data_IF_495639520856
#
_entry.id   IF_495639520856
#
_cell.length_a   1.000
_cell.length_b   1.000
_cell.length_c   1.000
_cell.angle_alpha   90.00
_cell.angle_beta   90.00
_cell.angle_gamma   90.00
#
_symmetry.space_group_name_H-M   'P 1'
#
loop_
_entity.id
_entity.type
_entity.pdbx_description
1 polymer ?
#
# COMPACT_ATOMS: atom_id res chain seq x y z
N UNK A 1 7.35 -12.13 -2.32
CA UNK A 1 8.16 -11.49 -0.86
C UNK A 1 6.93 -11.10 0.55
N UNK A 2 7.81 -11.12 1.64
CA UNK A 2 6.09 -10.36 2.57
C UNK A 2 6.25 -9.09 2.07
N UNK A 3 4.93 -8.66 2.13
CA UNK A 3 5.13 -6.96 2.47
C UNK A 3 5.45 -6.47 3.51
N UNK A 4 6.31 -5.52 3.44
CA UNK A 4 7.19 -4.96 4.40
C UNK A 4 6.31 -3.37 4.66
N UNK A 5 7.02 -2.74 5.22
CA UNK A 5 6.53 -1.04 5.66
C UNK A 5 7.51 -0.56 4.66
N UNK A 6 8.08 -0.73 3.69
CA UNK A 6 8.56 0.38 2.83
C UNK A 6 7.25 0.08 1.19
N UNK A 7 7.33 1.64 0.64
CA UNK A 7 6.48 2.07 -0.70
C UNK A 7 5.24 1.72 -0.01
N UNK A 8 4.90 1.70 0.82
CA UNK A 8 3.14 1.62 0.97
C UNK A 8 2.59 2.37 2.35
N UNK A 9 1.47 2.05 2.54
CA UNK A 9 1.11 2.32 3.64
C UNK A 9 0.14 1.31 4.29
N UNK A 10 0.14 0.10 3.70
CA UNK A 10 -0.68 -0.57 3.98
C UNK A 10 -0.95 -1.06 5.79
N UNK A 11 0.46 -1.08 6.14
CA UNK A 11 0.64 -1.41 7.79
C UNK A 11 1.01 -0.51 9.01
N UNK A 12 0.69 0.94 8.15
CA UNK A 12 1.19 2.05 8.87
C UNK A 12 -0.22 2.93 8.91
N UNK A 13 -1.53 2.55 8.56
CA UNK A 13 -2.76 2.84 9.27
C UNK A 13 -3.47 2.41 9.31
N UNK A 14 -4.90 2.84 10.32
CA UNK A 14 -5.95 1.96 10.85
C UNK A 14 -6.71 1.83 9.31
N UNK A 15 -7.21 0.99 9.03
CA UNK A 15 -8.11 0.29 7.53
C UNK A 15 -9.06 -0.60 7.91
N UNK A 16 -10.46 -1.11 7.32
CA UNK A 16 -10.88 -2.14 7.19
C UNK A 16 -11.81 -2.31 5.64
N UNK A 17 -11.96 -3.36 5.48
CA UNK A 17 -13.21 -3.59 4.06
C UNK A 17 -13.55 -2.48 4.06
N UNK A 18 -14.65 -1.97 5.35
CA UNK A 18 -15.77 -0.86 5.41
C UNK A 18 -14.93 0.46 5.94
N UNK A 19 -14.22 0.46 5.34
CA UNK A 19 -13.48 1.77 5.22
C UNK A 19 -12.04 1.76 4.97
N UNK A 20 -11.53 2.38 3.73
CA UNK A 20 -10.50 2.47 2.97
C UNK A 20 -9.93 3.71 2.91
N UNK A 21 -10.17 4.78 3.65
CA UNK A 21 -10.05 6.15 3.71
C UNK A 21 -8.70 6.94 3.73
N UNK A 22 -7.60 6.28 4.43
CA UNK A 22 -6.03 6.13 4.86
C UNK A 22 -5.29 5.18 3.69
N UNK A 23 -5.90 4.42 3.21
CA UNK A 23 -5.04 3.72 2.03
C UNK A 23 -4.70 4.61 0.95
N UNK A 24 -3.67 4.21 0.70
CA UNK A 24 -2.81 4.51 -0.69
C UNK A 24 -3.14 3.40 -1.56
N UNK A 25 -4.20 3.83 -2.83
CA UNK A 25 -3.98 2.59 -3.88
C UNK A 25 -3.15 2.88 -4.59
N UNK A 26 -2.65 3.52 -4.89
CA UNK A 26 -1.47 3.43 -6.26
C UNK A 26 0.10 3.13 -5.67
N UNK A 27 0.51 3.39 -4.24
CA UNK A 27 1.42 3.07 -3.48
C UNK A 27 1.05 1.17 -3.33
N UNK A 28 -0.10 0.74 -3.10
CA UNK A 28 -0.37 -0.77 -3.07
C UNK A 28 -0.42 -1.20 -4.37
N UNK A 29 -0.56 -0.99 -5.80
CA UNK A 29 -0.51 -0.96 -6.92
C UNK A 29 1.15 -1.61 -7.37
N UNK A 30 1.93 -0.15 -6.80
CA UNK A 30 3.43 -0.35 -7.67
C UNK A 30 3.96 -1.74 -6.27
N UNK A 31 3.56 -1.78 -5.01
CA UNK A 31 3.91 -2.83 -4.12
C UNK A 31 3.09 -4.65 -4.75
N UNK A 32 1.96 -4.45 -4.84
CA UNK A 32 0.95 -5.46 -5.74
C UNK A 32 2.05 -5.97 -7.31
N UNK A 33 1.73 -5.57 -8.31
CA UNK A 33 2.33 -5.52 -9.12
C UNK A 33 3.21 -6.08 -9.73
N UNK A 34 4.76 -6.38 -9.27
CA UNK A 34 5.48 -6.72 -9.62
C UNK A 34 5.44 -8.46 -8.70
N UNK A 35 4.38 -8.57 -7.89
CA UNK A 35 4.65 -10.12 -7.40
C UNK A 35 3.28 -10.92 -8.34
N UNK A 36 2.27 -9.63 -8.87
CA UNK A 36 1.28 -10.65 -9.88
C UNK A 36 1.92 -10.56 -11.11
N UNK A 37 2.41 -10.23 -11.83
CA UNK A 37 3.70 -10.07 -13.09
C UNK A 37 4.72 -10.56 -13.26
N UNK A 38 5.13 -10.66 -12.29
CA UNK A 38 6.88 -10.81 -12.22
C UNK A 38 7.27 -10.02 -13.14
N UNK A 39 7.50 -8.35 -13.44
CA UNK A 39 7.30 -7.72 -14.26
C UNK A 39 7.58 -6.38 -13.22
N UNK A 40 8.58 -5.54 -13.29
CA UNK A 40 8.33 -4.15 -12.35
C UNK A 40 7.49 -3.58 -12.88
N UNK A 41 6.92 -2.34 -12.37
CA UNK A 41 5.58 -1.55 -13.18
C UNK A 41 6.14 -0.78 -14.06
N UNK A 42 5.04 -1.14 -15.32
CA UNK A 42 5.49 -0.37 -16.76
C UNK A 42 5.94 0.93 -16.44
N UNK A 43 5.69 1.67 -15.36
CA UNK A 43 5.51 3.30 -15.20
C UNK A 43 6.80 3.99 -14.72
N UNK A 44 7.86 2.86 -14.21
CA UNK A 44 8.85 3.51 -13.51
C UNK A 44 9.84 4.19 -14.27
N UNK A 45 10.61 5.07 -13.59
CA UNK A 45 11.62 6.00 -14.27
C UNK A 45 12.73 5.57 -15.83
N UNK A 46 12.95 4.78 -16.24
CA UNK A 46 13.43 4.57 -17.36
C UNK A 46 12.61 5.02 -18.85
N UNK A 47 11.44 6.06 -18.42
CA UNK A 47 11.10 6.32 -19.62
C UNK A 47 11.79 7.82 -20.14
N UNK A 48 11.83 8.16 -21.38
CA UNK A 48 12.34 9.52 -21.67
C UNK A 48 11.27 10.42 -21.21
N UNK A 49 10.35 9.91 -20.84
CA UNK A 49 9.10 10.98 -20.79
C UNK A 49 9.46 12.26 -19.90
N UNK A 50 10.99 12.14 -18.93
CA UNK A 50 11.43 12.78 -18.08
C UNK A 50 10.56 13.26 -16.88
N UNK A 51 11.07 13.69 -15.83
CA UNK A 51 10.63 14.18 -14.73
C UNK A 51 8.89 14.89 -14.43
N UNK A 52 8.23 14.15 -14.28
CA UNK A 52 7.03 14.23 -13.60
C UNK A 52 6.17 14.19 -14.82
N UNK A 53 6.34 13.02 -15.52
CA UNK A 53 5.33 12.71 -16.09
C UNK A 53 4.37 12.34 -15.32
N UNK A 54 2.81 12.01 -16.33
CA UNK A 54 1.84 11.05 -15.50
C UNK A 54 1.42 10.11 -17.09
N UNK A 55 0.63 9.28 -16.48
CA UNK A 55 0.58 7.56 -17.55
C UNK A 55 -0.41 7.37 -17.12
N UNK A 56 -1.46 6.78 -17.86
CA UNK A 56 -2.68 6.25 -18.18
C UNK A 56 -2.74 5.00 -17.41
N UNK A 57 -3.04 4.01 -16.86
CA UNK A 57 -3.66 2.70 -16.49
C UNK A 57 -4.97 2.27 -16.69
N UNK A 58 -4.84 1.14 -17.64
CA UNK A 58 -6.31 0.43 -17.69
C UNK A 58 -7.07 0.21 -16.61
N UNK A 59 -8.55 0.07 -16.52
CA UNK A 59 -8.95 0.14 -15.43
C UNK A 59 -8.25 -1.41 -15.15
N UNK A 60 -8.70 -1.96 -16.02
CA UNK A 60 -8.65 -4.07 -15.89
C UNK A 60 -7.72 -4.04 -15.08
N UNK A 61 -6.28 -3.36 -15.16
CA UNK A 61 -5.22 -3.82 -14.78
C UNK A 61 -5.06 -3.33 -13.32
N UNK A 62 -5.60 -2.13 -13.16
CA UNK A 62 -4.85 -1.59 -12.10
C UNK A 62 -6.45 -1.90 -11.09
N UNK A 63 -7.87 -2.06 -11.62
CA UNK A 63 -8.45 -3.13 -10.68
C UNK A 63 -8.11 -4.25 -10.03
N UNK A 64 -7.52 -5.13 -10.74
CA UNK A 64 -7.36 -6.46 -11.17
C UNK A 64 -6.03 -6.78 -9.41
N UNK A 65 -4.93 -5.77 -9.83
CA UNK A 65 -4.15 -5.93 -9.10
C UNK A 65 -4.50 -5.58 -7.47
N UNK A 66 -5.62 -4.51 -7.75
CA UNK A 66 -6.37 -3.99 -6.06
C UNK A 66 -6.91 -5.72 -5.63
N UNK A 67 -7.67 -6.01 -6.55
CA UNK A 67 -8.84 -7.17 -6.55
C UNK A 67 -8.13 -8.32 -5.52
N UNK A 68 -6.48 -8.65 -6.31
CA UNK A 68 -6.28 -9.89 -5.78
C UNK A 68 -6.26 -10.03 -4.33
N UNK A 69 -5.66 -8.94 -3.97
CA UNK A 69 -5.00 -8.59 -2.36
C UNK A 69 -6.85 -7.70 -1.42
N UNK A 70 -7.75 -7.27 -2.07
CA UNK A 70 -8.33 -7.13 -1.47
C UNK A 70 -9.76 -7.12 -1.76
N UNK A 71 -10.87 -7.02 -0.86
CA UNK A 71 -12.18 -7.44 -1.23
C UNK A 71 -12.93 -6.23 -1.64
N UNK A 72 -12.78 -4.94 -2.51
CA UNK A 72 -12.96 -3.72 -2.38
C UNK A 72 -14.11 -3.64 -3.93
N UNK A 73 -14.98 -2.95 -3.75
CA UNK A 73 -16.21 -2.51 -4.92
C UNK A 73 -15.14 -1.48 -5.93
N UNK A 74 -15.34 -1.79 -7.37
CA UNK A 74 -14.91 -0.42 -8.19
C UNK A 74 -15.65 0.60 -7.63
N UNK A 75 -16.47 0.99 -7.41
CA UNK A 75 -17.34 2.30 -7.07
C UNK A 75 -16.18 3.09 -5.94
N UNK A 76 -15.82 2.31 -4.84
CA UNK A 76 -15.26 2.57 -3.96
C UNK A 76 -13.90 2.99 -4.16
N UNK A 77 -12.89 2.14 -4.64
CA UNK A 77 -11.87 2.40 -5.29
C UNK A 77 -11.74 3.06 -6.42
N UNK A 78 -12.65 3.77 -7.06
CA UNK A 78 -12.68 4.76 -7.70
C UNK A 78 -12.77 6.01 -7.00
N UNK A 79 -13.74 6.42 -6.13
CA UNK A 79 -13.92 7.01 -5.22
C UNK A 79 -12.06 7.76 -4.21
N UNK A 80 -11.02 6.47 -4.35
CA UNK A 80 -10.03 6.97 -3.88
C UNK A 80 -8.87 7.57 -4.72
N UNK A 81 -9.41 7.10 -5.88
CA UNK A 81 -8.18 7.33 -7.36
C UNK A 81 -8.71 8.00 -7.95
N UNK A 82 -7.98 8.42 -9.23
CA UNK A 82 -8.61 9.46 -9.87
C UNK A 82 -8.38 8.50 -11.41
N UNK A 83 -9.62 8.11 -11.42
CA UNK A 83 -10.83 7.42 -12.42
C UNK A 83 -11.19 8.05 -13.68
N UNK A 84 -10.52 7.83 -14.82
CA UNK A 84 -11.07 8.75 -16.48
C UNK A 84 -12.18 7.59 -16.88
N UNK A 85 -13.26 7.98 -16.63
CA UNK A 85 -14.62 6.86 -17.32
C UNK A 85 -14.35 6.99 -18.62
N UNK A 86 -13.38 8.45 -19.64
CA UNK A 86 -14.15 8.20 -21.21
C UNK A 86 -13.00 7.45 -21.76
N UNK A 87 -11.75 6.95 -21.01
CA UNK A 87 -11.21 6.57 -21.60
C UNK A 87 -10.80 4.57 -20.78
N UNK A 88 -11.54 4.64 -19.43
CA UNK A 88 -11.54 3.75 -18.81
C UNK A 88 -10.49 3.38 -18.08
N UNK A 89 -9.45 4.15 -17.30
CA UNK A 89 -8.05 4.33 -17.05
C UNK A 89 -8.08 5.08 -15.89
N UNK A 90 -6.57 4.61 -15.06
CA UNK A 90 -6.36 5.43 -13.89
C UNK A 90 -5.27 6.13 -14.36
N UNK A 91 -5.36 7.69 -13.71
CA UNK A 91 -4.32 8.30 -13.89
C UNK A 91 -3.14 7.85 -13.03
N UNK A 92 -2.23 8.29 -13.41
CA UNK A 92 -0.81 7.25 -12.47
C UNK A 92 0.50 7.84 -12.55
N UNK A 93 0.46 8.78 -11.27
CA UNK A 93 2.25 9.09 -11.36
C UNK A 93 2.87 8.40 -10.51
N UNK A 94 4.29 8.24 -11.01
CA UNK A 94 5.00 7.50 -10.38
C UNK A 94 5.60 8.25 -9.52
N UNK A 95 6.18 7.77 -7.97
CA UNK A 95 6.84 7.78 -7.36
C UNK A 95 8.60 8.83 -7.62
N UNK A 96 8.49 9.66 -6.95
CA UNK A 96 9.84 10.87 -7.33
C UNK A 96 10.72 10.71 -5.91
N UNK A 97 11.68 11.70 -6.64
CA UNK A 97 12.76 11.86 -5.44
C UNK A 97 12.21 12.09 -4.41
N UNK A 98 11.13 13.24 -4.25
CA UNK A 98 10.47 14.03 -3.20
C UNK A 98 9.91 12.89 -2.42
N UNK A 99 9.47 11.84 -2.98
CA UNK A 99 8.31 10.72 -2.31
C UNK A 99 9.58 9.40 -2.29
N UNK A 100 10.73 9.82 -1.79
CA UNK A 100 11.99 8.68 -1.52
C UNK A 100 12.05 8.01 -0.04
N UNK A 101 11.81 7.13 0.21
CA UNK A 101 11.88 6.81 1.46
C UNK A 101 13.30 6.32 2.36
N UNK A 102 13.44 6.89 3.32
CA UNK A 102 14.84 6.09 4.07
C UNK A 102 15.01 4.75 3.42
N UNK A 103 16.19 3.88 3.63
CA UNK A 103 16.73 2.79 3.00
C UNK A 103 16.56 1.97 4.03
N UNK A 104 16.90 2.40 5.54
CA UNK A 104 16.17 1.77 6.97
C UNK A 104 15.23 1.60 7.59
N UNK A 105 14.60 0.63 7.09
CA UNK A 105 13.03 0.27 7.38
C UNK A 105 13.08 -0.57 8.59
N UNK A 106 12.10 -0.37 9.55
CA UNK A 106 11.52 -1.84 10.37
C UNK A 106 11.47 -3.05 9.56
N UNK A 107 11.24 -4.09 9.64
CA UNK A 107 11.23 -5.09 9.13
C UNK A 107 9.33 -5.75 9.99
N UNK A 108 8.68 -6.70 9.88
CA UNK A 108 7.31 -7.04 10.41
C UNK A 108 7.88 -8.49 10.99
N UNK A 109 7.73 -8.61 12.59
CA UNK A 109 7.39 -10.04 13.09
C UNK A 109 6.29 -10.74 13.53
N UNK A 110 5.91 -11.87 12.75
CA UNK A 110 4.89 -11.71 13.74
C UNK A 110 5.08 -12.50 14.82
N UNK A 111 4.43 -11.92 15.80
CA UNK A 111 4.31 -12.66 17.19
C UNK A 111 3.59 -13.37 17.78
N UNK A 112 2.17 -13.40 17.14
CA UNK A 112 1.07 -14.12 17.44
C UNK A 112 0.13 -14.05 16.68
N UNK A 113 -0.55 -15.11 16.45
CA UNK A 113 -2.25 -15.18 15.64
C UNK A 113 -3.18 -15.98 15.93
N UNK A 114 -4.35 -15.97 15.81
CA UNK A 114 -5.52 -16.13 16.11
C UNK A 114 -6.63 -16.70 14.65
N UNK A 115 -7.29 -17.26 14.89
CA UNK A 115 -7.82 -18.09 13.75
C UNK A 115 -9.51 -17.85 14.71
N UNK A 116 -10.22 -16.87 13.51
CA UNK A 116 -11.64 -17.12 13.97
C UNK A 116 -12.59 -17.59 13.23
N UNK A 117 -13.08 -17.27 13.92
CA UNK A 117 -14.92 -18.94 13.50
C UNK A 117 -15.60 -18.62 12.52
N UNK A 118 -15.72 -16.98 11.83
CA UNK A 118 -15.82 -16.88 10.50
C UNK A 118 -14.71 -17.46 9.31
N UNK A 119 -13.41 -18.02 9.59
CA UNK A 119 -12.29 -18.47 8.78
C UNK A 119 -11.51 -17.18 8.44
N UNK A 120 -11.39 -16.32 9.06
CA UNK A 120 -10.13 -14.94 9.04
C UNK A 120 -8.96 -15.37 10.14
N UNK A 121 -7.80 -15.04 9.98
CA UNK A 121 -6.89 -15.14 10.95
C UNK A 121 -6.71 -13.65 10.95
N UNK A 122 -5.99 -13.43 12.65
CA UNK A 122 -5.84 -11.90 13.31
C UNK A 122 -4.19 -12.29 13.39
N UNK A 123 -3.37 -11.42 12.46
CA UNK A 123 -1.79 -11.42 13.14
C UNK A 123 -1.92 -10.06 13.77
N UNK A 124 -1.04 -10.22 14.91
CA UNK A 124 -0.29 -9.60 15.71
C UNK A 124 1.38 -9.63 15.19
N UNK A 125 1.92 -8.68 15.00
CA UNK A 125 2.58 -8.00 13.98
C UNK A 125 3.57 -6.96 15.09
N UNK A 126 5.07 -7.06 15.51
CA UNK A 126 5.68 -6.03 15.80
C UNK A 126 6.83 -5.64 14.94
N UNK A 127 6.64 -4.67 14.33
CA UNK A 127 8.02 -3.83 13.97
C UNK A 127 8.86 -3.66 14.52
N UNK A 128 10.05 -4.56 14.03
CA UNK A 128 11.43 -4.55 14.88
C UNK A 128 12.84 -3.42 13.53
N UNK A 129 13.10 -3.15 14.37
CA UNK A 129 13.87 -2.13 14.14
C UNK A 129 14.91 -1.82 14.44
N UNK A 130 16.39 -2.78 13.73
CA UNK A 130 17.38 -2.57 14.02
C UNK A 130 18.33 -1.64 14.58
N UNK A 131 18.33 -0.25 13.77
CA UNK A 131 18.78 0.72 13.52
C UNK A 131 18.17 1.41 15.21
N UNK A 132 17.21 1.47 15.41
CA UNK A 132 16.65 2.08 17.15
C UNK A 132 17.13 0.67 18.10
N UNK A 133 17.66 0.09 17.87
CA UNK A 133 18.10 -0.69 18.52
C UNK A 133 16.73 -1.22 19.52
N UNK A 134 15.21 -1.35 18.39
CA UNK A 134 14.24 -2.09 19.16
C UNK A 134 13.61 -3.66 18.50
N UNK A 135 12.75 -4.14 19.49
CA UNK A 135 12.47 -4.96 18.65
C UNK A 135 10.65 -5.13 18.20
N UNK A 136 10.22 -3.69 18.76
CA UNK A 136 8.96 -3.43 19.16
C UNK A 136 9.10 -1.48 18.35
N UNK A 137 9.04 -0.88 17.74
CA UNK A 137 9.21 0.20 17.12
C UNK A 137 7.34 0.33 17.07
N UNK A 138 6.27 -0.28 16.86
CA UNK A 138 5.13 -0.48 16.83
C UNK A 138 4.56 -1.51 16.77
N UNK A 139 3.36 -1.85 17.06
CA UNK A 139 2.69 -3.40 16.78
C UNK A 139 1.66 -3.02 16.46
N UNK A 140 1.20 -3.45 15.09
CA UNK A 140 -0.27 -3.65 14.49
C UNK A 140 -0.79 -5.08 14.78
N UNK A 141 -2.35 -5.25 14.20
CA UNK A 141 -3.25 -6.37 13.85
C UNK A 141 -3.76 -6.42 12.62
N UNK A 142 -3.18 -7.22 12.11
CA UNK A 142 -3.55 -7.44 10.59
C UNK A 142 -4.36 -8.62 10.72
N UNK A 143 -5.57 -8.47 9.93
CA UNK A 143 -6.91 -9.33 9.52
C UNK A 143 -6.45 -9.98 8.49
N UNK A 144 -6.49 -11.36 7.54
CA UNK A 144 -6.47 -11.70 6.53
C UNK A 144 -7.02 -12.96 6.44
N UNK A 145 -7.69 -13.38 5.14
CA UNK A 145 -8.82 -13.98 4.89
C UNK A 145 -8.05 -15.23 3.94
N UNK A 146 -7.67 -16.51 4.38
CA UNK A 146 -7.37 -17.53 3.41
C UNK A 146 -8.73 -17.69 2.05
N UNK A 147 -7.80 -17.90 0.87
CA UNK A 147 -8.33 -18.14 -0.20
C UNK A 147 -8.36 -19.85 -0.29
N UNK A 148 -9.20 -20.36 -0.99
CA UNK A 148 -9.39 -21.71 -1.47
C UNK A 148 -8.14 -22.25 -2.20
N UNK A 149 -7.06 -20.81 -3.07
CA UNK A 149 -6.19 -21.09 -3.98
C UNK A 149 -5.26 -21.31 -3.56
N UNK A 150 -5.05 -21.54 -1.93
CA UNK A 150 -4.04 -21.29 -1.12
C UNK A 150 -3.67 -19.89 -0.89
N UNK A 151 -4.16 -18.53 -1.56
CA UNK A 151 -3.89 -17.16 -1.38
C UNK A 151 -4.60 -16.81 -0.23
N UNK A 152 -4.59 -15.28 -0.18
CA UNK A 152 -5.39 -14.45 0.81
C UNK A 152 -5.16 -13.20 0.28
N UNK A 153 -6.43 -12.58 0.87
CA UNK A 153 -7.01 -11.59 1.11
C UNK A 153 -6.86 -10.30 2.51
N UNK A 154 -6.40 -9.49 1.94
CA UNK A 154 -6.31 -8.09 3.51
C UNK A 154 -7.71 -7.91 3.94
N UNK A 155 -7.97 -7.79 5.08
CA UNK A 155 -8.96 -7.46 5.51
C UNK A 155 -9.30 -6.42 6.16
N UNK A 156 -8.51 -6.01 7.28
CA UNK A 156 -8.26 -4.81 8.07
C UNK A 156 -6.76 -4.71 8.86
N UNK A 157 -6.22 -3.74 8.55
CA UNK A 157 -5.28 -3.40 9.78
C UNK A 157 -5.57 -2.48 10.90
N UNK A 158 -4.94 -2.58 12.02
CA UNK A 158 -4.77 -1.47 13.28
C UNK A 158 -3.74 -1.59 13.92
N UNK A 159 -3.13 -0.20 14.23
CA UNK A 159 -1.83 0.07 14.75
C UNK A 159 -2.94 -0.04 16.32
N UNK A 160 -1.65 -1.19 17.06
CA UNK A 160 -2.23 -1.25 18.57
C UNK A 160 -1.07 -0.31 19.91
N UNK A 161 0.43 -0.35 19.18
CA UNK A 161 1.25 0.51 19.81
C UNK A 161 2.13 1.21 18.60
N UNK A 162 2.17 2.50 19.64
CA UNK A 162 2.06 3.30 20.79
C UNK A 162 0.51 3.37 20.07
N UNK A 163 -0.42 3.88 21.58
CA UNK A 163 -2.16 3.93 21.60
C UNK A 163 -2.44 5.37 20.60
N UNK A 164 -0.97 6.17 20.54
CA UNK A 164 -1.47 7.64 20.10
C UNK A 164 -0.22 7.78 19.84
N UNK A 165 -0.34 8.60 18.58
CA UNK A 165 0.94 9.43 18.26
C UNK A 165 2.00 8.39 17.52
N UNK A 166 1.61 7.83 16.66
CA UNK A 166 2.35 6.75 15.61
C UNK A 166 2.52 7.68 14.55
N UNK A 167 3.99 8.00 13.79
CA UNK A 167 4.50 8.77 12.87
C UNK A 167 5.67 8.02 12.54
N UNK A 168 5.03 7.09 11.55
CA UNK A 168 6.39 6.44 10.63
C UNK A 168 7.65 7.03 10.11
N UNK A 169 8.42 8.02 10.70
CA UNK A 169 9.40 8.89 9.93
C UNK A 169 10.37 8.41 8.85
N UNK A 170 10.08 7.30 8.96
CA UNK A 170 10.89 6.34 7.54
C UNK A 170 9.92 6.54 6.22
N UNK A 171 8.37 6.73 6.30
CA UNK A 171 7.77 6.69 5.36
C UNK A 171 7.43 7.87 4.53
N UNK A 172 7.25 7.95 3.51
CA UNK A 172 7.01 9.66 3.01
C UNK A 172 5.77 8.88 2.27
N UNK A 173 4.55 9.87 2.53
CA UNK A 173 3.65 9.75 1.46
C UNK A 173 3.63 10.10 0.34
N UNK A 174 2.44 9.62 -0.43
CA UNK A 174 2.41 10.18 -2.00
C UNK A 174 1.96 11.32 -1.89
N UNK A 175 2.38 12.63 -3.13
CA UNK A 175 1.95 13.99 -2.95
C UNK A 175 1.10 13.46 -3.47
N UNK A 176 0.73 14.71 -2.47
CA UNK A 176 -1.75 14.61 -3.51
C UNK A 176 -0.95 15.40 -4.64
N UNK A 177 -2.24 15.41 -5.78
CA UNK A 177 -2.26 16.23 -6.96
C UNK A 177 -1.76 17.77 -6.92
N UNK A 178 -2.14 18.55 -5.84
CA UNK A 178 -1.49 19.98 -5.74
C UNK A 178 0.30 19.68 -5.72
N UNK A 179 0.58 19.29 -4.19
CA UNK A 179 1.83 19.33 -3.99
C UNK A 179 2.17 18.57 -5.32
N UNK A 180 1.74 17.66 -6.36
CA UNK A 180 2.77 17.31 -7.28
C UNK A 180 2.63 18.17 -8.34
N UNK A 181 1.64 18.83 -8.37
CA UNK A 181 1.83 20.05 -9.53
C UNK A 181 2.77 21.16 -8.97
N UNK A 182 2.78 21.65 -7.75
CA UNK A 182 4.26 22.18 -7.13
C UNK A 182 5.45 22.14 -7.44
N UNK A 183 5.71 20.58 -7.35
CA UNK A 183 7.10 20.25 -7.14
C UNK A 183 7.47 19.91 -9.28
N UNK A 184 6.58 19.22 -9.58
CA UNK A 184 6.75 18.97 -11.29
C UNK A 184 5.75 19.64 -12.38
N UNK A 185 4.75 20.50 -11.96
CA UNK A 185 3.50 21.14 -12.93
C UNK A 185 4.30 22.46 -13.64
N UNK A 186 5.43 22.72 -13.31
CA UNK A 186 6.07 24.18 -14.22
C UNK A 186 6.00 23.93 -15.38
#
# INVERSE_FOLDING_TARGET
MPVGYGGNNLFLVDWSEQNFEYLDFYDLFDRFYPDIYELPVPFEANDDSGVGAVYRISAEMFEHVVEVHFRIDHEELRKRTTYIPEDQTYEYRPRGFYEAEYPDIPYPEVVSYEEKNDGTITLTVNAVYPEENTSRAFTHKTVVRPLDDGGFQYVSNQIIFPEVGFEPWWHSERLSEDQWKEVYGG
#
